data_IF_660288734449
#
_entry.id   IF_660288734449
#
_cell.length_a   1.000
_cell.length_b   1.000
_cell.length_c   1.000
_cell.angle_alpha   90.00
_cell.angle_beta   90.00
_cell.angle_gamma   90.00
#
_symmetry.space_group_name_H-M   'P 1'
#
loop_
_entity.id
_entity.type
_entity.pdbx_description
1 polymer ?
#
# COMPACT_ATOMS: atom_id res chain seq x y z
N UNK A 1 26.08 -6.74 21.14
CA UNK A 1 24.72 -6.46 20.68
C UNK A 1 24.01 -5.24 20.69
N UNK A 2 24.14 -4.63 19.50
CA UNK A 2 23.45 -3.38 19.24
C UNK A 2 21.76 -3.54 19.57
N UNK A 3 21.78 -2.60 21.13
CA UNK A 3 20.23 -2.75 21.62
C UNK A 3 19.46 -1.24 20.97
N UNK A 4 19.74 -1.60 19.74
CA UNK A 4 19.05 -0.21 18.77
C UNK A 4 17.30 -0.87 18.62
N UNK A 5 16.22 0.25 18.51
CA UNK A 5 14.87 0.41 18.62
C UNK A 5 14.84 -0.54 17.22
N UNK A 6 14.31 -1.73 17.14
CA UNK A 6 13.90 -2.43 16.03
C UNK A 6 12.61 -1.74 14.93
N UNK A 7 12.52 -1.54 13.86
CA UNK A 7 11.66 -0.99 13.08
C UNK A 7 10.28 -1.66 13.30
N UNK A 8 10.23 -2.49 14.00
CA UNK A 8 8.53 -2.73 14.53
C UNK A 8 8.45 -2.02 15.53
N UNK A 9 9.17 -2.27 16.81
CA UNK A 9 9.23 -1.20 17.98
C UNK A 9 9.07 0.33 17.80
N UNK A 10 9.77 0.50 16.45
CA UNK A 10 9.57 2.12 16.40
C UNK A 10 7.94 2.29 15.66
N UNK A 11 7.49 1.62 15.01
CA UNK A 11 6.50 1.71 14.38
C UNK A 11 5.17 1.42 15.84
N UNK A 12 5.14 0.54 16.34
CA UNK A 12 4.45 0.27 17.79
C UNK A 12 4.29 1.62 18.55
N UNK A 13 6.07 2.14 18.70
CA UNK A 13 6.33 3.94 19.73
C UNK A 13 5.08 4.67 18.83
N UNK A 14 5.27 4.92 17.41
CA UNK A 14 4.52 5.91 16.80
C UNK A 14 3.21 5.59 16.70
N UNK A 15 2.89 4.83 16.97
CA UNK A 15 1.19 4.44 16.80
C UNK A 15 0.15 4.56 18.28
N UNK A 16 1.65 4.53 19.46
CA UNK A 16 1.13 4.76 21.00
C UNK A 16 1.82 5.85 21.14
N UNK A 17 2.39 6.93 20.47
CA UNK A 17 2.95 7.74 20.82
C UNK A 17 2.22 8.48 22.06
N UNK A 18 0.86 8.68 21.43
CA UNK A 18 -0.15 9.67 22.04
C UNK A 18 -0.28 9.22 23.72
N UNK A 19 -0.91 7.80 23.75
CA UNK A 19 -1.15 7.20 24.53
C UNK A 19 0.00 6.98 25.65
N UNK A 20 1.17 6.91 25.04
CA UNK A 20 2.36 6.91 25.89
C UNK A 20 3.14 8.05 26.34
N UNK A 21 2.35 9.18 25.47
CA UNK A 21 2.36 10.48 26.01
C UNK A 21 1.44 10.99 27.66
N UNK A 22 0.09 10.39 27.22
CA UNK A 22 -0.76 10.58 27.98
C UNK A 22 -0.68 9.70 29.52
N UNK A 23 -0.06 8.38 29.34
CA UNK A 23 0.25 7.38 30.48
C UNK A 23 1.85 8.58 31.02
N UNK A 24 2.72 9.00 30.61
CA UNK A 24 3.84 9.76 31.04
C UNK A 24 3.10 11.23 31.78
N UNK A 25 2.28 11.69 31.31
CA UNK A 25 1.64 12.61 31.98
C UNK A 25 0.53 12.74 33.42
N UNK A 26 -0.32 11.22 33.40
CA UNK A 26 -1.05 10.81 34.49
C UNK A 26 -0.32 9.55 35.12
N UNK A 27 -0.01 8.71 34.97
CA UNK A 27 0.66 7.59 35.77
C UNK A 27 1.87 8.00 36.60
N UNK A 28 2.32 9.13 36.32
CA UNK A 28 4.05 9.71 37.68
C UNK A 28 3.45 10.48 38.28
N UNK A 29 2.98 10.25 39.27
CA UNK A 29 2.22 10.37 40.49
C UNK A 29 2.15 11.46 40.99
N UNK A 30 3.09 12.36 40.49
CA UNK A 30 3.72 13.71 40.96
C UNK A 30 4.33 14.16 39.71
N UNK A 31 3.33 15.33 39.13
CA UNK A 31 3.98 16.64 37.92
C UNK A 31 5.12 16.50 38.01
N UNK A 32 5.79 16.65 39.13
CA UNK A 32 7.43 17.26 39.22
C UNK A 32 7.98 16.34 38.18
N UNK A 33 7.64 14.70 38.52
CA UNK A 33 8.35 13.75 37.30
C UNK A 33 8.08 13.55 36.21
N UNK A 34 7.29 13.93 36.00
CA UNK A 34 7.27 13.86 34.41
C UNK A 34 7.64 15.32 34.04
N UNK A 35 7.31 16.28 34.33
CA UNK A 35 8.18 17.20 33.95
C UNK A 35 9.80 17.12 33.94
N UNK A 36 10.15 16.95 35.11
CA UNK A 36 11.44 16.42 34.94
C UNK A 36 11.94 15.38 33.87
N UNK A 37 11.17 14.54 33.65
CA UNK A 37 11.79 13.51 32.71
C UNK A 37 11.71 14.26 31.21
N UNK A 38 10.49 14.94 31.44
CA UNK A 38 10.23 15.57 29.92
C UNK A 38 11.71 16.50 29.71
N UNK A 39 11.95 17.35 30.78
CA UNK A 39 13.20 18.20 30.95
C UNK A 39 14.39 17.54 30.41
N UNK A 40 14.60 16.39 31.21
CA UNK A 40 15.89 16.23 30.82
C UNK A 40 15.85 15.01 29.45
N UNK A 41 14.56 14.64 28.57
CA UNK A 41 14.48 14.33 27.51
C UNK A 41 14.92 14.64 26.41
N UNK A 42 14.33 16.50 26.45
CA UNK A 42 14.20 17.46 25.84
C UNK A 42 15.34 17.73 25.81
N UNK A 43 16.26 17.91 26.37
CA UNK A 43 17.86 18.37 26.77
C UNK A 43 19.05 17.29 26.20
N UNK A 44 18.54 15.84 26.22
CA UNK A 44 19.34 14.31 25.96
C UNK A 44 18.98 14.20 24.86
N UNK A 45 18.44 14.78 23.91
CA UNK A 45 18.00 14.53 22.24
C UNK A 45 18.55 15.73 21.72
N UNK A 46 19.03 15.10 20.61
CA UNK A 46 20.32 15.76 19.30
C UNK A 46 19.35 16.54 18.91
N UNK A 47 20.16 17.99 18.42
CA UNK A 47 19.74 18.92 17.33
C UNK A 47 17.87 19.41 17.99
N UNK A 48 18.30 19.11 19.44
CA UNK A 48 16.16 19.94 19.94
C UNK A 48 16.84 21.83 20.34
N UNK A 49 17.62 22.10 20.12
CA UNK A 49 17.77 23.04 20.95
C UNK A 49 16.71 24.58 20.42
N UNK A 50 16.19 23.87 18.93
CA UNK A 50 15.23 25.05 18.73
C UNK A 50 13.40 25.00 19.53
N UNK A 51 13.57 23.45 19.62
CA UNK A 51 12.89 23.16 20.28
C UNK A 51 12.46 23.43 21.92
N UNK A 52 13.44 23.36 22.35
CA UNK A 52 13.73 23.53 23.92
C UNK A 52 13.88 25.40 23.85
N UNK A 53 13.84 25.88 22.99
CA UNK A 53 14.31 27.79 23.00
C UNK A 53 12.46 27.79 22.92
N UNK A 54 11.54 27.40 21.66
CA UNK A 54 10.13 27.82 22.08
C UNK A 54 9.79 27.14 23.13
N UNK A 55 9.79 26.08 23.78
CA UNK A 55 9.14 26.09 25.51
C UNK A 55 9.19 26.76 26.17
N UNK A 56 8.26 27.21 27.21
CA UNK A 56 7.96 28.29 28.02
C UNK A 56 7.30 27.58 29.62
N UNK A 57 7.75 27.99 30.26
CA UNK A 57 7.35 27.19 31.87
C UNK A 57 5.72 27.16 31.93
N UNK A 58 4.80 27.96 31.11
CA UNK A 58 3.57 27.83 31.12
C UNK A 58 2.78 27.07 30.16
N UNK A 59 3.65 26.09 29.64
CA UNK A 59 3.57 24.56 29.00
C UNK A 59 3.38 23.38 30.32
N UNK A 60 3.90 23.39 31.62
CA UNK A 60 3.58 22.66 32.63
C UNK A 60 2.25 23.19 33.08
N UNK A 61 1.18 24.18 33.25
CA UNK A 61 -0.01 24.41 33.69
C UNK A 61 -1.13 23.92 33.10
N UNK A 62 -0.86 23.82 32.03
CA UNK A 62 -2.03 22.87 30.81
C UNK A 62 -1.76 21.43 30.61
N UNK A 63 -2.30 20.46 30.81
CA UNK A 63 -2.02 19.18 30.54
C UNK A 63 -2.26 18.83 29.19
N UNK A 64 -2.91 19.41 28.92
CA UNK A 64 -3.27 18.72 27.10
C UNK A 64 -1.93 19.48 26.49
N UNK A 65 -1.57 21.16 26.62
CA UNK A 65 -0.58 21.20 26.21
C UNK A 65 0.55 20.87 26.34
N UNK A 66 1.07 20.22 27.50
CA UNK A 66 2.00 19.60 28.11
C UNK A 66 2.09 18.40 26.99
N UNK A 67 1.04 17.84 26.98
CA UNK A 67 0.80 16.13 26.84
C UNK A 67 1.25 16.31 24.77
N UNK A 68 0.63 17.40 24.33
CA UNK A 68 0.99 17.52 23.14
C UNK A 68 2.54 18.03 23.12
N UNK A 69 3.08 18.72 23.67
CA UNK A 69 4.65 19.02 23.77
C UNK A 69 5.73 17.83 24.01
N UNK A 70 4.84 16.76 24.69
CA UNK A 70 5.66 15.58 25.08
C UNK A 70 5.40 14.74 23.91
N UNK A 71 4.55 14.32 22.96
CA UNK A 71 4.40 13.45 22.03
C UNK A 71 5.02 14.36 21.14
N UNK A 72 5.45 15.63 20.90
CA UNK A 72 6.28 16.25 19.86
C UNK A 72 7.68 16.09 19.86
N UNK A 73 8.25 15.66 21.49
CA UNK A 73 9.43 15.44 22.03
C UNK A 73 9.63 14.01 21.85
N UNK A 74 8.45 12.77 22.26
CA UNK A 74 8.52 11.65 21.59
C UNK A 74 8.92 11.37 20.02
N UNK A 75 8.13 11.78 19.39
CA UNK A 75 8.39 11.77 17.95
C UNK A 75 9.97 12.00 17.68
N UNK A 76 9.84 13.25 17.86
CA UNK A 76 11.67 13.74 17.87
C UNK A 76 12.97 13.10 18.23
N UNK A 77 12.67 12.56 19.45
CA UNK A 77 13.83 10.90 19.77
C UNK A 77 13.63 9.98 19.25
N UNK A 78 12.70 9.54 18.65
CA UNK A 78 12.36 8.20 17.62
C UNK A 78 12.44 8.54 16.42
N UNK A 79 12.60 9.81 15.70
CA UNK A 79 13.69 9.77 14.66
C UNK A 79 15.15 9.60 14.87
N UNK A 80 15.44 10.20 15.90
CA UNK A 80 16.96 10.12 15.80
C UNK A 80 17.31 8.74 16.65
N UNK A 81 16.47 8.09 17.03
CA UNK A 81 16.93 6.94 17.68
C UNK A 81 17.26 5.78 16.23
N UNK A 82 16.83 6.35 15.39
CA UNK A 82 16.74 5.30 13.86
C UNK A 82 17.78 5.84 12.66
N UNK A 83 18.44 6.98 12.98
CA UNK A 83 19.42 7.62 12.68
C UNK A 83 20.46 6.90 13.31
N UNK A 84 20.71 5.66 13.83
CA UNK A 84 22.47 5.23 13.74
C UNK A 84 22.46 4.78 12.40
N UNK A 85 23.97 5.06 12.22
CA UNK A 85 24.26 5.46 10.76
C UNK A 85 25.30 3.66 10.46
N UNK A 86 24.39 3.02 9.92
CA UNK A 86 24.92 2.19 8.87
C UNK A 86 24.79 2.65 7.44
N UNK A 87 26.03 3.59 7.43
CA UNK A 87 26.61 3.66 6.20
C UNK A 87 25.93 4.76 5.18
N UNK A 88 26.33 6.31 5.25
CA UNK A 88 26.34 7.19 4.14
C UNK A 88 25.07 7.05 3.15
N UNK A 89 24.42 7.74 3.13
CA UNK A 89 24.05 8.24 1.68
C UNK A 89 23.78 9.68 1.51
N UNK A 90 24.40 10.33 1.55
CA UNK A 90 24.54 11.96 1.05
C UNK A 90 23.40 12.35 0.56
N UNK A 91 22.84 13.77 0.27
CA UNK A 91 21.69 14.53 0.05
C UNK A 91 20.54 13.55 0.11
N UNK A 92 19.16 14.59 0.21
CA UNK A 92 17.90 14.19 0.15
C UNK A 92 16.93 13.96 1.00
N UNK A 93 16.35 15.30 1.34
CA UNK A 93 14.82 15.75 2.31
C UNK A 93 14.08 13.94 2.41
N UNK A 94 14.16 13.19 3.80
CA UNK A 94 13.32 11.84 3.54
C UNK A 94 12.04 12.86 3.90
N UNK A 95 11.50 12.42 2.56
CA UNK A 95 9.75 12.22 2.25
C UNK A 95 9.58 11.09 3.06
N UNK A 96 9.01 11.51 4.02
CA UNK A 96 8.11 10.76 5.13
C UNK A 96 6.80 9.78 4.40
N UNK A 97 7.64 8.97 3.45
CA UNK A 97 6.70 8.02 3.37
C UNK A 97 5.56 7.66 3.88
N UNK A 98 4.09 8.05 3.74
CA UNK A 98 3.28 7.05 4.82
C UNK A 98 2.81 5.62 4.27
N UNK A 99 3.24 5.45 5.46
CA UNK A 99 3.26 3.66 5.14
C UNK A 99 1.95 3.14 4.37
N UNK A 100 1.73 2.18 3.64
CA UNK A 100 0.79 1.81 3.15
C UNK A 100 0.46 0.45 3.94
N UNK A 101 -1.17 0.59 4.52
CA UNK A 101 -1.46 -0.19 4.96
C UNK A 101 -2.83 -0.86 4.27
N UNK A 102 -2.76 -2.26 4.64
CA UNK A 102 -3.95 -3.05 3.94
C UNK A 102 -4.91 -4.05 5.35
N UNK A 103 -6.17 -3.90 5.03
CA UNK A 103 -7.68 -4.43 5.30
C UNK A 103 -7.32 -6.05 5.30
N UNK A 104 -7.66 -6.90 5.92
CA UNK A 104 -7.91 -7.70 5.79
C UNK A 104 -8.64 -8.64 4.07
N UNK A 105 -9.70 -7.54 4.00
CA UNK A 105 -11.01 -7.51 2.76
C UNK A 105 -9.37 -7.41 1.30
N UNK A 106 -8.53 -6.33 1.52
CA UNK A 106 -7.33 -6.03 0.48
C UNK A 106 -6.22 -7.61 0.48
N UNK A 107 -6.49 -7.90 1.68
CA UNK A 107 -4.88 -8.83 1.68
C UNK A 107 -5.80 -10.66 1.29
N UNK A 108 -7.19 -10.96 1.32
CA UNK A 108 -7.87 -11.54 0.58
C UNK A 108 -7.66 -11.74 -0.55
N UNK A 109 -7.63 -10.39 -1.20
CA UNK A 109 -7.57 -10.46 -2.75
C UNK A 109 -6.58 -10.60 -3.28
N UNK A 110 -5.47 -10.30 -2.45
CA UNK A 110 -3.03 -10.77 -2.87
C UNK A 110 -3.62 -12.23 -2.66
N UNK A 111 -3.62 -12.42 -1.53
CA UNK A 111 -3.73 -13.82 -1.28
C UNK A 111 -4.56 -14.95 -2.00
N UNK A 112 -5.45 -14.50 -2.88
CA UNK A 112 -6.50 -15.36 -3.43
C UNK A 112 -7.01 -16.11 -2.42
N UNK A 113 -7.56 -16.06 -0.80
CA UNK A 113 -8.31 -16.57 -0.02
C UNK A 113 -9.34 -15.91 0.46
N UNK A 114 -10.41 -16.55 1.20
CA UNK A 114 -11.01 -15.83 2.19
C UNK A 114 -10.69 -14.74 3.02
N UNK A 115 -11.61 -13.84 3.16
CA UNK A 115 -11.46 -12.41 4.40
C UNK A 115 -11.23 -13.72 5.93
N UNK A 116 -11.80 -14.40 5.98
CA UNK A 116 -11.97 -15.34 7.46
C UNK A 116 -10.66 -15.94 7.54
N UNK A 117 -9.91 -16.66 6.42
CA UNK A 117 -8.65 -17.28 6.19
C UNK A 117 -7.87 -16.70 6.59
N UNK A 118 -7.77 -14.81 6.69
CA UNK A 118 -6.83 -13.91 6.94
C UNK A 118 -7.08 -13.64 8.26
N UNK A 119 -7.66 -13.78 8.72
CA UNK A 119 -7.93 -13.42 10.19
C UNK A 119 -7.97 -14.88 11.05
N UNK A 120 -7.84 -16.19 10.37
CA UNK A 120 -7.87 -17.73 11.30
C UNK A 120 -5.71 -17.44 10.95
N UNK A 121 -5.36 -16.88 10.23
CA UNK A 121 -3.63 -16.32 10.13
C UNK A 121 -3.19 -15.65 10.88
N UNK A 122 -4.26 -14.11 11.04
CA UNK A 122 -3.63 -13.56 11.91
C UNK A 122 -3.87 -14.33 13.85
N UNK A 123 -4.93 -14.72 13.61
CA UNK A 123 -4.85 -15.69 15.02
C UNK A 123 -3.86 -16.68 15.71
N UNK A 124 -2.89 -17.27 14.26
CA UNK A 124 -1.84 -18.36 14.31
C UNK A 124 -0.71 -17.68 14.54
N UNK A 125 -0.84 -16.46 14.27
CA UNK A 125 0.38 -15.51 14.58
C UNK A 125 1.38 -15.43 12.92
N UNK A 126 0.71 -15.53 12.14
CA UNK A 126 1.42 -15.66 10.71
C UNK A 126 1.70 -14.14 9.79
N UNK A 127 1.21 -13.47 10.56
CA UNK A 127 1.40 -12.18 10.34
C UNK A 127 1.85 -11.33 11.94
N UNK A 128 3.36 -11.06 11.22
CA UNK A 128 4.46 -11.18 12.73
C UNK A 128 3.84 -9.98 13.19
N UNK A 129 3.68 -9.72 14.66
CA UNK A 129 3.40 -8.54 15.37
C UNK A 129 2.07 -8.23 15.27
N UNK A 130 0.90 -8.69 14.20
CA UNK A 130 -0.26 -8.46 14.57
C UNK A 130 -1.46 -9.16 15.09
N UNK A 131 -1.81 -8.57 16.30
CA UNK A 131 -3.19 -9.34 16.79
C UNK A 131 -4.38 -8.77 16.30
N UNK A 132 -5.77 -9.66 16.37
CA UNK A 132 -6.79 -9.27 15.87
C UNK A 132 -7.03 -8.02 17.04
N UNK A 133 -7.54 -6.90 16.05
CA UNK A 133 -8.01 -5.55 16.87
C UNK A 133 -9.61 -6.61 17.32
N UNK A 134 -9.81 -5.53 18.35
CA UNK A 134 -10.89 -6.23 19.22
C UNK A 134 -12.37 -5.66 18.83
N UNK A 135 -13.64 -6.07 19.12
CA UNK A 135 -14.93 -5.75 18.75
C UNK A 135 -14.69 -4.21 18.53
N UNK A 136 -15.28 -3.90 17.42
CA UNK A 136 -15.19 -2.24 16.79
C UNK A 136 -13.53 -1.84 16.34
N UNK A 137 -12.86 -2.12 15.83
CA UNK A 137 -11.77 -2.05 15.28
C UNK A 137 -11.51 -2.68 13.86
N UNK A 138 -11.01 -1.82 12.93
CA UNK A 138 -10.61 -2.62 11.42
C UNK A 138 -8.73 -3.27 11.95
N UNK A 139 -8.38 -4.06 11.65
CA UNK A 139 -7.05 -4.48 11.10
C UNK A 139 -6.77 -3.69 10.17
N UNK A 140 -5.39 -3.42 10.58
CA UNK A 140 -4.56 -2.29 9.50
C UNK A 140 -3.34 -2.95 9.63
N UNK A 141 -3.30 -3.42 8.79
CA UNK A 141 -1.71 -4.38 8.39
C UNK A 141 -0.47 -3.93 7.46
N UNK A 142 0.71 -3.46 8.26
CA UNK A 142 1.25 -2.67 7.57
C UNK A 142 1.91 -3.41 6.18
N UNK A 143 2.25 -2.29 5.01
CA UNK A 143 2.80 -3.78 4.21
C UNK A 143 4.83 -3.95 4.24
N UNK A 144 4.90 -3.72 5.41
CA UNK A 144 5.99 -3.85 5.98
C UNK A 144 5.83 -5.21 6.94
N UNK A 145 4.62 -5.71 7.23
CA UNK A 145 4.32 -6.84 8.22
C UNK A 145 5.03 -8.18 7.47
N UNK A 146 6.18 -9.37 8.58
CA UNK A 146 6.68 -9.74 8.17
C UNK A 146 5.36 -10.96 7.79
N UNK A 147 5.10 -11.87 6.69
CA UNK A 147 4.06 -12.56 6.93
C UNK A 147 5.01 -14.13 6.78
N UNK A 148 4.48 -15.47 7.60
CA UNK A 148 5.04 -16.99 7.64
C UNK A 148 4.58 -17.61 6.60
N UNK A 149 4.88 -18.30 5.75
CA UNK A 149 4.12 -19.27 5.28
C UNK A 149 3.64 -20.77 5.86
N UNK A 150 3.25 -21.54 5.49
CA UNK A 150 3.10 -22.78 6.45
C UNK A 150 3.94 -23.54 6.26
N UNK A 151 4.85 -23.51 5.20
CA UNK A 151 6.46 -24.12 5.11
C UNK A 151 7.52 -23.65 5.97
N UNK A 152 7.30 -22.30 6.88
CA UNK A 152 7.91 -21.36 7.15
C UNK A 152 8.79 -20.78 6.75
N UNK A 153 8.45 -20.05 5.38
CA UNK A 153 9.03 -19.36 4.45
C UNK A 153 8.68 -17.89 5.14
N UNK A 154 9.61 -16.62 4.75
CA UNK A 154 9.03 -15.43 5.35
C UNK A 154 9.03 -14.13 4.39
N UNK A 155 7.86 -13.92 3.64
CA UNK A 155 7.65 -12.74 3.09
C UNK A 155 7.48 -11.24 3.37
N UNK A 156 7.25 -9.83 3.15
CA UNK A 156 6.92 -8.91 3.17
C UNK A 156 5.40 -8.98 2.86
N UNK A 157 4.41 -8.12 3.36
CA UNK A 157 3.19 -7.92 2.43
C UNK A 157 3.39 -6.74 0.94
N UNK A 158 4.18 -5.98 1.27
CA UNK A 158 4.68 -5.43 0.14
C UNK A 158 5.18 -5.99 -0.80
N UNK A 159 5.90 -7.26 -0.70
CA UNK A 159 6.14 -8.46 -1.59
C UNK A 159 5.41 -8.99 -2.09
N UNK A 160 4.11 -9.45 -1.47
CA UNK A 160 3.08 -10.35 -2.21
C UNK A 160 2.51 -9.49 -2.79
N UNK A 161 1.77 -8.30 -2.64
CA UNK A 161 1.41 -7.16 -3.35
C UNK A 161 2.27 -6.95 -4.56
N UNK A 162 3.34 -6.88 -4.71
CA UNK A 162 3.87 -6.65 -5.50
C UNK A 162 4.18 -7.87 -6.77
N UNK A 163 4.50 -8.91 -5.83
CA UNK A 163 4.19 -10.33 -6.68
C UNK A 163 2.77 -10.31 -7.82
N UNK A 164 1.63 -10.13 -6.40
CA UNK A 164 -0.01 -10.24 -7.38
C UNK A 164 -0.01 -9.13 -8.57
N UNK A 165 0.46 -7.92 -8.15
CA UNK A 165 0.06 -7.13 -9.07
C UNK A 165 1.01 -7.45 -10.47
N UNK A 166 2.01 -7.50 -10.83
CA UNK A 166 3.08 -8.03 -11.69
C UNK A 166 2.30 -9.14 -12.34
N UNK A 167 1.78 -10.39 -11.43
CA UNK A 167 0.63 -11.08 -12.21
C UNK A 167 -0.54 -10.79 -12.75
N UNK A 168 -1.06 -9.70 -12.01
CA UNK A 168 -2.02 -9.12 -12.51
C UNK A 168 -2.08 -8.44 -14.14
N UNK A 169 -0.84 -7.76 -14.30
CA UNK A 169 -0.73 -7.12 -15.20
C UNK A 169 -0.35 -8.13 -16.37
N UNK A 170 0.45 -8.91 -16.08
CA UNK A 170 0.58 -9.98 -17.17
C UNK A 170 -0.66 -10.60 -17.16
N UNK A 171 -0.88 -11.07 -16.72
CA UNK A 171 -2.77 -11.92 -17.08
C UNK A 171 -3.57 -11.17 -18.09
N UNK A 172 -3.73 -9.72 -17.32
CA UNK A 172 -4.17 -9.26 -18.13
C UNK A 172 -3.59 -8.30 -19.81
N UNK A 173 -2.07 -8.52 -19.73
CA UNK A 173 -1.55 -8.32 -21.21
C UNK A 173 -2.01 -9.48 -22.20
N UNK A 174 -1.90 -10.62 -21.48
CA UNK A 174 -2.29 -11.85 -22.25
C UNK A 174 -3.67 -12.18 -22.61
N UNK A 175 -4.16 -11.76 -21.87
CA UNK A 175 -5.81 -11.87 -22.21
C UNK A 175 -5.89 -10.51 -23.51
N UNK A 176 -5.49 -9.67 -23.42
CA UNK A 176 -5.48 -8.37 -24.64
C UNK A 176 -5.03 -8.95 -25.86
N UNK A 177 -4.05 -9.27 -25.64
CA UNK A 177 -2.74 -9.46 -26.83
C UNK A 177 -4.12 -11.09 -27.42
N UNK A 178 -4.39 -12.23 -26.78
CA UNK A 178 -5.76 -12.81 -27.19
C UNK A 178 -6.75 -12.61 -27.99
N UNK A 179 -7.25 -11.53 -27.07
CA UNK A 179 -8.81 -11.32 -27.90
C UNK A 179 -8.48 -9.74 -28.78
N UNK A 180 -6.95 -9.64 -29.16
CA UNK A 180 -6.67 -8.69 -30.69
C UNK A 180 -6.39 -9.73 -31.39
N UNK A 181 -5.90 -10.74 -31.10
CA UNK A 181 -5.49 -12.06 -31.81
C UNK A 181 -6.57 -12.86 -32.79
N UNK A 182 -7.56 -13.12 -32.19
CA UNK A 182 -9.16 -13.51 -31.71
C UNK A 182 -9.71 -13.15 -33.02
N UNK A 183 -9.63 -11.49 -33.11
CA UNK A 183 -10.55 -10.59 -33.87
C UNK A 183 -9.82 -10.31 -35.15
N UNK A 184 -8.33 -10.47 -35.46
CA UNK A 184 -7.60 -10.31 -36.28
C UNK A 184 -7.90 -11.21 -37.07
N UNK A 185 -7.75 -12.81 -36.56
CA UNK A 185 -8.01 -14.02 -37.54
C UNK A 185 -9.59 -13.96 -37.89
N UNK A 186 -10.56 -13.56 -37.11
CA UNK A 186 -12.10 -13.48 -37.41
C UNK A 186 -11.94 -12.33 -38.94
N UNK A 187 -11.38 -11.46 -39.08
CA UNK A 187 -11.16 -10.41 -40.01
C UNK A 187 -10.64 -11.26 -40.96
N UNK A 188 -9.35 -11.99 -41.18
CA UNK A 188 -8.83 -12.35 -41.86
C UNK A 188 -9.66 -13.62 -42.73
N UNK A 189 -10.91 -14.09 -41.53
CA UNK A 189 -11.25 -14.74 -42.68
C UNK A 189 -12.18 -14.39 -43.45
N UNK A 190 -12.94 -13.62 -43.22
CA UNK A 190 -14.33 -12.65 -43.73
C UNK A 190 -13.14 -12.34 -45.00
N UNK A 191 -11.61 -11.75 -44.93
CA UNK A 191 -11.00 -11.12 -46.32
C UNK A 191 -11.12 -12.26 -47.04
N UNK A 192 -10.64 -13.21 -46.82
CA UNK A 192 -10.47 -14.27 -47.61
C UNK A 192 -11.54 -14.98 -48.54
N UNK A 193 -13.23 -15.24 -47.74
CA UNK A 193 -14.26 -15.64 -48.06
C UNK A 193 -14.83 -14.55 -49.04
N UNK A 194 -14.47 -12.77 -48.74
CA UNK A 194 -15.00 -11.63 -49.64
C UNK A 194 -13.62 -11.71 -50.58
N UNK A 195 -12.73 -11.96 -50.48
CA UNK A 195 -11.75 -11.64 -51.36
C UNK A 195 -11.11 -10.04 -51.63
N UNK A 196 -11.21 -9.25 -50.27
CA UNK A 196 -11.15 -8.29 -50.67
C UNK A 196 -11.24 -7.70 -48.91
N UNK A 197 -10.89 -6.34 -48.36
CA UNK A 197 -11.19 -5.79 -47.38
C UNK A 197 -12.56 -5.47 -47.30
N UNK A 198 -13.19 -4.90 -46.11
CA UNK A 198 -14.64 -4.84 -45.72
C UNK A 198 -15.17 -3.86 -46.71
N UNK A 199 -14.50 -2.41 -46.56
CA UNK A 199 -14.87 -1.32 -47.44
C UNK A 199 -14.56 -1.22 -48.62
N UNK A 200 -14.17 -2.41 -49.33
CA UNK A 200 -14.01 -2.64 -51.27
C UNK A 200 -15.11 -3.99 -51.18
N UNK A 201 -15.67 -4.30 -50.11
CA UNK A 201 -16.55 -5.68 -50.40
C UNK A 201 -18.03 -5.25 -50.16
N UNK A 202 -18.11 -5.95 -48.62
CA UNK A 202 -19.96 -5.83 -47.92
C UNK A 202 -19.91 -4.47 -48.03
N UNK A 203 -19.01 -3.60 -47.42
CA UNK A 203 -19.22 -1.99 -46.91
C UNK A 203 -19.46 -0.92 -47.94
N UNK A 204 -19.38 -1.63 -49.36
CA UNK A 204 -19.94 -0.97 -50.40
C UNK A 204 -21.40 -1.37 -51.27
N UNK A 205 -21.76 -2.43 -50.87
CA UNK A 205 -22.61 -3.34 -52.12
C UNK A 205 -23.89 -2.52 -51.39
N UNK A 206 -24.71 -2.33 -51.85
CA UNK A 206 -25.90 -1.75 -51.65
C UNK A 206 -27.29 -2.23 -51.40
N UNK A 207 -27.31 -4.11 -52.14
CA UNK A 207 -27.76 -5.05 -51.99
C UNK A 207 -27.40 -6.38 -51.42
N UNK A 208 -27.19 -6.33 -50.09
CA UNK A 208 -26.84 -7.56 -49.21
C UNK A 208 -27.99 -8.31 -49.90
N UNK A 209 -27.50 -9.97 -49.41
CA UNK A 209 -28.22 -10.75 -49.24
C UNK A 209 -28.40 -11.38 -47.88
N UNK A 210 -29.76 -11.95 -47.09
CA UNK A 210 -29.38 -11.80 -45.67
C UNK A 210 -28.11 -12.01 -45.18
N UNK A 211 -27.57 -13.39 -45.72
CA UNK A 211 -26.42 -14.05 -45.40
C UNK A 211 -25.04 -13.07 -45.36
N UNK A 212 -25.08 -11.92 -45.88
CA UNK A 212 -24.33 -10.83 -46.42
C UNK A 212 -24.12 -10.17 -45.55
N UNK A 213 -25.49 -9.95 -44.81
CA UNK A 213 -25.90 -8.51 -44.33
C UNK A 213 -25.60 -9.18 -42.89
N UNK A 214 -25.52 -10.36 -42.64
CA UNK A 214 -25.55 -10.79 -41.20
C UNK A 214 -23.89 -10.99 -40.79
N UNK A 215 -23.11 -11.32 -42.01
CA UNK A 215 -21.82 -11.13 -41.97
C UNK A 215 -20.98 -9.66 -42.06
N UNK A 216 -21.83 -9.20 -42.77
CA UNK A 216 -21.03 -7.50 -42.75
C UNK A 216 -21.47 -7.02 -41.30
N UNK A 217 -22.31 -7.42 -40.59
CA UNK A 217 -22.12 -6.54 -39.08
C UNK A 217 -21.56 -7.60 -38.05
N UNK A 218 -21.17 -8.61 -38.41
CA UNK A 218 -20.48 -9.10 -37.27
C UNK A 218 -19.14 -8.98 -38.11
N UNK A 219 -18.20 -8.80 -39.25
CA UNK A 219 -17.06 -8.05 -40.12
C UNK A 219 -16.70 -7.00 -38.80
N UNK A 220 -17.99 -5.87 -39.24
CA UNK A 220 -18.06 -4.38 -38.63
C UNK A 220 -17.72 -4.74 -37.30
N UNK A 221 -18.28 -5.56 -36.64
CA UNK A 221 -17.89 -5.26 -35.23
C UNK A 221 -16.76 -6.06 -34.74
N UNK A 222 -15.72 -7.17 -35.45
CA UNK A 222 -14.70 -7.14 -34.96
C UNK A 222 -13.60 -6.34 -35.43
N UNK A 223 -13.92 -4.91 -36.72
CA UNK A 223 -13.15 -4.51 -36.83
C UNK A 223 -13.10 -3.20 -35.94
N UNK A 224 -14.34 -2.63 -34.83
CA UNK A 224 -14.72 -2.03 -34.12
C UNK A 224 -13.82 -2.72 -32.84
N UNK A 225 -13.84 -3.78 -32.54
CA UNK A 225 -12.81 -4.27 -31.76
C UNK A 225 -11.54 -4.25 -31.47
N UNK A 226 -11.17 -4.48 -32.89
CA UNK A 226 -9.35 -4.68 -33.12
C UNK A 226 -8.93 -3.12 -33.58
N UNK A 227 -9.90 -2.00 -33.65
CA UNK A 227 -9.36 -0.66 -33.12
C UNK A 227 -9.36 -0.26 -31.99
N UNK A 228 -9.95 -0.46 -30.93
CA UNK A 228 -10.36 -0.50 -29.82
C UNK A 228 -8.92 -0.56 -29.07
N UNK A 229 -8.82 -2.49 -29.28
CA UNK A 229 -7.16 -2.50 -28.86
C UNK A 229 -6.01 -2.09 -29.29
N UNK A 230 -5.96 -1.60 -30.44
CA UNK A 230 -5.10 -0.41 -30.93
C UNK A 230 -4.22 0.37 -30.26
N UNK A 231 -5.84 1.07 -29.59
CA UNK A 231 -5.84 2.54 -29.05
C UNK A 231 -5.61 2.49 -27.55
N UNK A 232 -5.79 1.10 -26.76
CA UNK A 232 -5.45 1.09 -25.92
C UNK A 232 -3.64 0.28 -25.40
N UNK A 233 -3.57 0.26 -26.84
CA UNK A 233 -1.42 -0.33 -26.71
C UNK A 233 -0.54 1.03 -27.38
N UNK A 234 -1.18 1.67 -27.51
CA UNK A 234 -0.68 3.30 -27.84
C UNK A 234 -0.14 4.30 -26.48
N UNK A 235 -1.01 4.06 -25.37
CA UNK A 235 -1.12 4.61 -24.10
C UNK A 235 0.11 4.24 -23.19
#
# INVERSE_FOLDING_TARGET
>A
MDMGITRVEKNIFSQNTDEIASELVQSLSNSDNSILLFKVLALAVKNNAEFVRSLDESIFEDADIFREKYVTLLKHALSQAVDVPTGITDSGVPSIEAVRSYTPKELSVFFGVSITTIFNWIDQGRFMGIQRAGSNKHNLIPDDTTYVYGSGKRTTIKDIVTMWKKEEAEHQSTIEVSDLDYHTGQIALYEDKYKGEFERTLGTKLNLTPEEETDAQVWKHHLGRQRLGFKDTEK
#
